data_IF_572157297730
#
_entry.id   IF_572157297730
#
_cell.length_a   1.000
_cell.length_b   1.000
_cell.length_c   1.000
_cell.angle_alpha   90.00
_cell.angle_beta   90.00
_cell.angle_gamma   90.00
#
_symmetry.space_group_name_H-M   'P 1'
#
loop_
_entity.id
_entity.type
_entity.pdbx_description
1 polymer ?
#
# COMPACT_ATOMS: atom_id res chain seq x y z
N UNK A 1 -6.01 -30.70 5.85
CA UNK A 1 -5.85 -29.50 5.70
C UNK A 1 -6.57 -28.89 4.58
N UNK A 2 -7.64 -28.11 4.67
CA UNK A 2 -8.18 -28.02 3.92
C UNK A 2 -7.57 -26.49 3.47
N UNK A 3 -7.17 -25.54 3.75
CA UNK A 3 -6.78 -24.41 3.01
C UNK A 3 -5.77 -24.10 2.02
N UNK A 4 -5.65 -23.01 1.27
CA UNK A 4 -4.93 -22.75 0.15
C UNK A 4 -3.09 -23.04 0.10
N UNK A 5 -2.39 -23.64 0.16
CA UNK A 5 -0.91 -24.10 0.31
C UNK A 5 -0.13 -23.65 -0.91
N UNK A 6 -1.12 -23.54 -2.10
CA UNK A 6 -0.50 -23.62 -3.66
C UNK A 6 0.30 -22.23 -3.81
N UNK A 7 0.64 -22.31 -5.32
CA UNK A 7 1.81 -20.76 -5.19
C UNK A 7 0.39 -19.28 -5.38
N UNK A 8 0.90 -18.78 -4.70
CA UNK A 8 0.40 -17.35 -4.33
C UNK A 8 0.47 -16.17 -5.41
N UNK A 9 2.12 -16.57 -5.76
CA UNK A 9 1.94 -15.25 -6.86
C UNK A 9 1.06 -15.66 -8.17
N UNK A 10 0.73 -16.79 -8.38
CA UNK A 10 -0.07 -16.92 -9.43
C UNK A 10 -1.57 -16.75 -9.20
N UNK A 11 -2.08 -16.58 -8.12
CA UNK A 11 -3.22 -16.13 -7.27
C UNK A 11 -3.34 -14.48 -7.52
N UNK A 12 -1.97 -13.89 -7.32
CA UNK A 12 -1.85 -12.42 -7.35
C UNK A 12 -1.79 -11.50 -8.83
N UNK A 13 -1.47 -12.50 -9.52
CA UNK A 13 -1.34 -12.22 -11.23
C UNK A 13 -2.74 -12.06 -11.61
N UNK A 14 -3.78 -13.26 -11.21
CA UNK A 14 -5.27 -13.57 -11.68
C UNK A 14 -5.94 -12.36 -11.33
N UNK A 15 -5.71 -11.83 -9.99
CA UNK A 15 -6.80 -11.21 -9.35
C UNK A 15 -6.79 -10.10 -8.72
N UNK A 16 -5.17 -9.31 -8.78
CA UNK A 16 -4.10 -8.39 -8.37
C UNK A 16 -3.93 -8.44 -7.47
N UNK A 17 -2.95 -7.29 -6.57
CA UNK A 17 -2.28 -7.21 -5.75
C UNK A 17 -3.48 -7.60 -4.31
N UNK A 18 -3.13 -8.64 -3.61
CA UNK A 18 -3.88 -9.06 -2.55
C UNK A 18 -2.93 -8.97 -1.14
N UNK A 19 -2.67 -7.82 -0.38
CA UNK A 19 -1.99 -7.88 1.27
C UNK A 19 -1.91 -8.95 2.00
N UNK A 20 -2.94 -9.52 2.23
CA UNK A 20 -3.28 -10.10 2.97
C UNK A 20 -2.72 -11.92 2.93
N UNK A 21 -2.43 -11.70 1.54
CA UNK A 21 -2.06 -13.32 0.88
C UNK A 21 -0.37 -13.27 0.61
N UNK A 22 -0.12 -12.26 -0.20
CA UNK A 22 1.27 -12.71 -0.06
C UNK A 22 1.96 -11.28 -0.18
N UNK A 23 3.30 -10.68 0.32
CA UNK A 23 3.57 -9.06 0.16
C UNK A 23 4.36 -9.22 -1.50
N UNK A 24 5.01 -10.44 -1.81
CA UNK A 24 5.64 -10.40 -2.88
C UNK A 24 4.26 -9.77 -4.42
N UNK A 25 6.00 -9.29 -4.70
CA UNK A 25 5.08 -8.73 -6.05
C UNK A 25 5.38 -9.03 -7.27
N UNK A 26 4.59 -9.93 -8.69
CA UNK A 26 5.48 -10.71 -9.76
C UNK A 26 6.36 -9.39 -9.99
N UNK A 27 7.67 -10.03 -10.99
CA UNK A 27 8.86 -9.38 -11.60
C UNK A 27 9.05 -9.59 -13.14
N UNK A 28 9.16 -10.60 -13.31
CA UNK A 28 9.57 -11.31 -14.21
C UNK A 28 7.96 -11.59 -15.42
N UNK A 29 7.21 -11.36 -15.21
CA UNK A 29 5.49 -11.62 -15.66
C UNK A 29 4.80 -9.87 -15.81
N UNK A 30 5.26 -8.62 -16.37
CA UNK A 30 5.05 -7.80 -16.09
C UNK A 30 5.39 -7.04 -17.78
N UNK A 31 4.78 -6.60 -18.41
CA UNK A 31 4.92 -5.57 -19.16
C UNK A 31 4.63 -4.82 -18.78
N UNK A 32 5.67 -3.64 -19.45
CA UNK A 32 5.97 -2.23 -19.33
C UNK A 32 5.49 -1.39 -20.78
N UNK A 33 4.99 -0.67 -20.50
CA UNK A 33 4.45 0.22 -21.97
C UNK A 33 4.42 1.68 -21.77
N UNK A 34 5.08 2.66 -22.65
CA UNK A 34 4.36 4.20 -22.48
C UNK A 34 3.80 4.71 -22.85
N UNK A 35 2.66 5.29 -22.27
CA UNK A 35 1.50 6.09 -22.67
C UNK A 35 1.45 7.43 -21.93
N UNK A 36 1.45 8.33 -22.29
CA UNK A 36 0.83 10.03 -21.91
C UNK A 36 1.85 10.12 -20.90
N UNK A 37 3.52 10.01 -20.90
CA UNK A 37 4.74 10.26 -20.65
C UNK A 37 4.82 9.60 -19.32
N UNK A 38 3.94 8.12 -19.31
CA UNK A 38 3.49 6.97 -17.87
C UNK A 38 4.40 6.06 -18.15
N UNK A 39 4.75 5.37 -17.03
CA UNK A 39 5.36 4.31 -17.24
C UNK A 39 3.95 3.26 -16.90
N UNK A 40 3.22 2.59 -17.93
CA UNK A 40 2.00 2.07 -17.28
C UNK A 40 2.43 0.33 -17.46
N UNK A 41 2.43 0.05 -15.91
CA UNK A 41 2.83 -1.89 -15.78
C UNK A 41 2.08 -2.45 -15.89
N UNK A 42 1.58 -3.60 -16.74
CA UNK A 42 0.46 -4.34 -16.15
C UNK A 42 1.44 -5.78 -16.46
N UNK A 43 0.26 -6.49 -14.78
CA UNK A 43 0.93 -7.82 -14.96
C UNK A 43 -0.04 -8.67 -15.74
N UNK A 44 0.89 -9.86 -16.26
CA UNK A 44 0.37 -10.62 -17.65
C UNK A 44 -0.33 -12.24 -16.35
N UNK A 45 -1.78 -12.42 -16.57
CA UNK A 45 -2.41 -13.56 -15.94
C UNK A 45 -1.57 -14.63 -16.12
N UNK A 46 -2.30 -15.50 -14.94
CA UNK A 46 -1.22 -17.33 -15.59
C UNK A 46 -2.12 -17.87 -16.91
N UNK A 47 -1.42 -18.88 -16.82
CA UNK A 47 -1.74 -19.56 -18.16
C UNK A 47 -1.18 -19.30 -19.36
N UNK A 48 -1.51 -20.17 -20.57
CA UNK A 48 -1.04 -19.91 -22.17
C UNK A 48 -1.58 -18.67 -22.73
N UNK A 49 -2.91 -18.27 -22.50
CA UNK A 49 -3.07 -17.78 -22.66
C UNK A 49 -3.53 -16.13 -22.78
N UNK A 50 -2.46 -16.17 -21.18
CA UNK A 50 -2.31 -14.81 -20.01
C UNK A 50 -2.11 -13.65 -21.56
N UNK A 51 -0.95 -13.76 -22.43
CA UNK A 51 -0.43 -12.74 -23.02
C UNK A 51 -1.82 -12.21 -24.24
N UNK A 52 -2.56 -13.10 -24.61
CA UNK A 52 -3.62 -12.79 -25.55
C UNK A 52 -4.83 -12.52 -24.61
N UNK A 53 -5.14 -13.05 -23.39
CA UNK A 53 -5.93 -11.85 -22.48
C UNK A 53 -5.56 -10.61 -22.01
N UNK A 54 -4.63 -10.17 -22.06
CA UNK A 54 -4.46 -8.74 -21.60
C UNK A 54 -4.19 -8.18 -22.66
N UNK A 55 -4.00 -8.65 -24.04
CA UNK A 55 -4.13 -8.12 -25.35
C UNK A 55 -5.48 -7.44 -25.61
N UNK A 56 -6.54 -8.85 -25.66
CA UNK A 56 -7.97 -8.49 -25.37
C UNK A 56 -8.47 -7.45 -24.58
N UNK A 57 -8.12 -7.66 -23.39
CA UNK A 57 -8.02 -5.98 -22.51
C UNK A 57 -8.50 -4.52 -22.49
N UNK A 58 -7.41 -4.68 -23.91
CA UNK A 58 -7.18 -3.28 -24.60
C UNK A 58 -7.82 -2.93 -25.75
N UNK A 59 -8.57 -3.58 -26.11
CA UNK A 59 -9.78 -3.47 -27.60
C UNK A 59 -10.85 -2.91 -27.45
N UNK A 60 -11.68 -2.70 -28.53
CA UNK A 60 -13.36 -2.51 -28.61
C UNK A 60 -13.92 -3.39 -28.08
N UNK A 61 -13.91 -4.86 -28.66
CA UNK A 61 -14.25 -5.93 -27.85
C UNK A 61 -13.96 -6.48 -26.15
N UNK A 62 -13.78 -5.53 -25.34
CA UNK A 62 -14.18 -5.92 -24.31
C UNK A 62 -14.74 -7.21 -24.13
N UNK A 63 -14.93 -8.07 -24.04
CA UNK A 63 -15.82 -9.23 -23.71
C UNK A 63 -16.29 -8.79 -22.40
N UNK A 64 -17.22 -8.45 -22.54
CA UNK A 64 -17.43 -7.46 -21.11
C UNK A 64 -18.19 -8.83 -20.14
N UNK A 65 -16.83 -7.71 -18.55
CA UNK A 65 -17.41 -9.29 -17.96
C UNK A 65 -18.61 -8.93 -17.38
N UNK A 66 -19.42 -10.25 -17.33
CA UNK A 66 -20.62 -10.80 -17.68
C UNK A 66 -20.66 -10.44 -15.39
N UNK A 67 -21.73 -10.05 -15.18
CA UNK A 67 -22.22 -9.22 -13.93
C UNK A 67 -22.11 -10.73 -12.91
N UNK A 68 -21.82 -11.94 -13.61
CA UNK A 68 -21.30 -13.09 -12.45
C UNK A 68 -19.89 -13.28 -12.53
N UNK A 69 -18.80 -12.95 -13.87
CA UNK A 69 -17.17 -13.03 -13.19
C UNK A 69 -16.96 -11.77 -12.63
N UNK A 70 -17.35 -10.60 -12.47
CA UNK A 70 -17.59 -9.36 -11.46
C UNK A 70 -17.44 -9.65 -10.26
N UNK A 71 -18.60 -10.54 -10.14
CA UNK A 71 -19.37 -10.98 -8.82
C UNK A 71 -18.12 -12.00 -7.89
N UNK A 72 -17.79 -12.88 -9.08
CA UNK A 72 -16.79 -13.93 -8.77
C UNK A 72 -15.32 -13.56 -8.73
N UNK A 73 -15.17 -12.29 -9.58
CA UNK A 73 -14.07 -11.64 -8.79
C UNK A 73 -13.73 -11.36 -7.72
N UNK A 74 -14.44 -10.85 -7.31
CA UNK A 74 -14.87 -10.06 -5.70
C UNK A 74 -15.03 -10.88 -4.71
N UNK A 75 -15.45 -11.87 -4.70
CA UNK A 75 -15.81 -12.76 -4.01
C UNK A 75 -14.19 -13.59 -3.39
N UNK A 76 -13.73 -13.99 -4.74
CA UNK A 76 -12.38 -14.45 -5.16
C UNK A 76 -11.25 -13.87 -4.29
N UNK A 77 -11.19 -12.21 -4.71
CA UNK A 77 -10.46 -11.11 -4.30
C UNK A 77 -10.37 -11.41 -2.86
N UNK A 78 -11.91 -11.44 -1.98
CA UNK A 78 -11.96 -11.26 -0.65
C UNK A 78 -12.03 -12.71 -0.01
N UNK A 79 -11.85 -13.92 -0.54
CA UNK A 79 -11.42 -15.10 0.12
C UNK A 79 -10.34 -15.53 0.17
N UNK A 80 -9.06 -15.06 -0.86
CA UNK A 80 -8.20 -15.19 -0.67
C UNK A 80 -7.35 -13.93 -0.06
N UNK A 81 -7.33 -12.86 0.04
CA UNK A 81 -7.23 -11.45 1.11
C UNK A 81 -6.96 -12.01 2.38
N UNK A 82 -8.77 -12.29 2.69
CA UNK A 82 -8.47 -13.19 4.14
C UNK A 82 -7.97 -14.70 4.35
N UNK A 83 -7.51 -14.84 3.78
CA UNK A 83 -7.34 -16.95 3.31
C UNK A 83 -7.87 -17.73 3.89
N UNK A 84 -9.36 -17.52 3.91
CA UNK A 84 -10.61 -18.10 4.00
C UNK A 84 -10.43 -19.35 3.18
N UNK A 85 -11.42 -20.41 3.03
CA UNK A 85 -12.13 -21.45 2.81
C UNK A 85 -13.36 -21.04 2.20
N UNK A 86 -13.65 -21.52 1.30
CA UNK A 86 -14.95 -20.86 0.84
C UNK A 86 -16.43 -21.66 1.40
N UNK A 87 -16.25 -22.82 2.56
CA UNK A 87 -17.28 -22.67 3.27
C UNK A 87 -17.41 -22.22 4.37
N UNK A 88 -16.46 -21.65 4.76
CA UNK A 88 -16.11 -20.57 6.00
C UNK A 88 -16.83 -18.89 5.56
N UNK A 89 -16.21 -18.49 4.24
CA UNK A 89 -16.66 -17.40 3.61
C UNK A 89 -18.39 -17.62 3.50
N UNK A 90 -18.93 -18.62 2.80
CA UNK A 90 -20.20 -18.40 2.89
C UNK A 90 -20.78 -18.68 4.32
N UNK A 91 -20.07 -18.93 5.50
CA UNK A 91 -20.66 -19.40 6.67
C UNK A 91 -20.65 -18.15 6.96
N UNK A 92 -20.15 -17.41 6.92
CA UNK A 92 -19.86 -15.42 7.79
C UNK A 92 -20.82 -14.75 6.75
N UNK A 93 -21.10 -14.99 4.87
CA UNK A 93 -22.20 -14.44 4.70
C UNK A 93 -23.50 -14.96 5.20
N UNK A 94 -23.67 -16.09 5.58
CA UNK A 94 -25.15 -16.55 5.97
C UNK A 94 -25.69 -16.08 7.73
N UNK A 95 -23.81 -15.55 8.28
CA UNK A 95 -24.11 -14.75 9.87
C UNK A 95 -24.45 -13.08 9.30
N UNK A 96 -23.85 -12.69 8.51
CA UNK A 96 -24.05 -11.38 8.11
C UNK A 96 -25.29 -11.11 7.39
N UNK A 97 -25.96 -11.70 7.05
CA UNK A 97 -27.62 -11.92 6.35
C UNK A 97 -28.84 -11.73 7.34
N UNK A 98 -28.14 -12.39 8.61
CA UNK A 98 -28.93 -12.60 10.02
C UNK A 98 -29.30 -10.92 10.81
N UNK A 99 -27.77 -10.87 10.26
CA UNK A 99 -28.22 -8.92 11.25
C UNK A 99 -28.75 -7.77 10.34
N UNK A 100 -29.50 -6.91 11.03
CA UNK A 100 -30.56 -5.76 10.48
C UNK A 100 -29.66 -5.12 9.58
N UNK A 101 -28.38 -4.68 9.71
CA UNK A 101 -27.45 -3.74 9.35
C UNK A 101 -27.24 -3.88 7.72
N UNK A 102 -26.30 -3.50 7.09
CA UNK A 102 -26.58 -3.48 5.86
C UNK A 102 -25.19 -4.83 5.66
N UNK A 103 -25.72 -5.80 4.83
CA UNK A 103 -24.75 -6.70 5.18
C UNK A 103 -23.49 -6.94 4.90
N UNK A 104 -23.35 -6.44 3.58
CA UNK A 104 -21.64 -6.47 3.01
C UNK A 104 -20.65 -5.27 4.31
N UNK A 105 -20.98 -4.33 4.78
CA UNK A 105 -20.30 -3.61 5.73
C UNK A 105 -20.01 -4.83 7.36
N UNK A 106 -21.54 -5.61 7.52
CA UNK A 106 -21.17 -6.38 8.60
C UNK A 106 -20.34 -7.85 8.30
N UNK A 107 -20.38 -8.31 7.29
CA UNK A 107 -19.50 -9.40 6.87
C UNK A 107 -17.98 -8.85 7.16
N UNK A 108 -17.76 -7.82 6.39
CA UNK A 108 -16.69 -6.87 6.44
C UNK A 108 -16.10 -6.67 8.28
N UNK A 109 -16.85 -6.31 8.51
CA UNK A 109 -16.60 -6.45 9.90
C UNK A 109 -16.43 -7.64 10.50
N UNK A 110 -17.16 -8.49 10.31
CA UNK A 110 -16.83 -10.38 11.16
C UNK A 110 -15.94 -10.97 10.61
N UNK A 111 -15.38 -10.08 9.16
CA UNK A 111 -14.02 -10.80 8.78
C UNK A 111 -12.73 -10.01 9.31
N UNK A 112 -12.72 -8.76 10.20
CA UNK A 112 -11.83 -7.75 10.18
C UNK A 112 -11.42 -8.22 12.03
N UNK A 113 -12.83 -8.68 12.52
CA UNK A 113 -12.82 -9.09 13.79
C UNK A 113 -12.17 -10.58 14.09
N UNK A 114 -11.36 -11.13 13.35
CA UNK A 114 -10.26 -12.27 13.30
C UNK A 114 -9.45 -12.46 13.51
N UNK A 115 -9.05 -12.58 15.02
CA UNK A 115 -8.14 -12.90 15.61
C UNK A 115 -6.65 -12.82 14.29
N UNK A 116 -6.26 -13.84 13.32
CA UNK A 116 -5.75 -13.79 12.41
C UNK A 116 -5.02 -12.80 11.88
N UNK A 117 -6.47 -11.79 11.42
CA UNK A 117 -6.74 -10.39 10.45
C UNK A 117 -5.99 -9.20 11.75
N UNK A 118 -6.71 -9.73 12.76
CA UNK A 118 -5.89 -8.13 13.69
C UNK A 118 -4.53 -8.72 14.01
N UNK A 119 -3.97 -9.52 14.33
CA UNK A 119 -2.89 -9.65 14.44
C UNK A 119 -1.65 -9.49 12.80
N UNK A 120 -2.52 -9.40 11.50
CA UNK A 120 -2.21 -8.90 10.56
C UNK A 120 -2.12 -7.60 10.46
N UNK A 121 -3.42 -6.74 11.31
CA UNK A 121 -3.53 -5.66 11.20
C UNK A 121 -2.79 -4.86 11.81
N UNK A 122 -2.02 -5.11 13.61
CA UNK A 122 -1.67 -4.46 14.07
C UNK A 122 -0.08 -4.60 13.47
N UNK A 123 0.58 -5.74 12.15
CA UNK A 123 1.52 -5.64 11.74
C UNK A 123 2.79 -6.65 12.61
N UNK A 124 2.12 -7.18 13.49
CA UNK A 124 2.87 -8.82 14.07
C UNK A 124 3.45 -9.65 13.18
N UNK A 125 2.73 -9.78 12.45
CA UNK A 125 2.55 -10.93 10.97
C UNK A 125 2.77 -10.19 10.09
N UNK A 126 3.81 -10.69 8.97
CA UNK A 126 3.96 -10.02 7.30
C UNK A 126 2.33 -10.17 6.95
N UNK A 127 2.21 -11.43 6.34
CA UNK A 127 0.73 -11.67 6.16
C UNK A 127 -0.49 -12.37 6.76
N UNK A 128 -1.40 -12.41 6.57
CA UNK A 128 -2.37 -13.53 7.01
C UNK A 128 -1.89 -15.25 7.49
N UNK A 129 -1.54 -15.72 6.39
CA UNK A 129 -0.81 -16.79 6.63
C UNK A 129 -0.14 -16.79 7.56
N UNK A 130 0.50 -15.84 7.94
CA UNK A 130 2.25 -15.74 9.06
C UNK A 130 1.25 -15.42 10.21
N UNK A 131 0.41 -14.88 10.11
CA UNK A 131 -0.79 -14.28 11.66
C UNK A 131 -1.31 -15.80 11.95
N UNK A 132 -1.70 -16.72 11.52
CA UNK A 132 -2.12 -17.67 11.50
C UNK A 132 -0.93 -19.09 12.12
N UNK A 133 0.00 -18.77 11.61
CA UNK A 133 1.15 -19.66 12.06
C UNK A 133 1.38 -19.09 13.07
N UNK A 134 1.84 -17.82 13.62
CA UNK A 134 2.15 -17.35 14.81
C UNK A 134 0.94 -18.07 16.16
N UNK A 135 -0.47 -17.79 15.51
CA UNK A 135 -1.43 -17.95 16.53
C UNK A 135 -1.34 -19.58 16.53
N UNK A 136 -1.28 -20.29 15.44
CA UNK A 136 -1.38 -22.18 15.72
C UNK A 136 -0.12 -22.64 16.68
N UNK A 137 1.23 -21.68 16.53
CA UNK A 137 2.11 -22.21 17.49
C UNK A 137 2.22 -21.32 19.02
N UNK A 138 0.88 -21.01 18.90
CA UNK A 138 0.88 -20.54 20.99
C UNK A 138 1.55 -19.09 21.15
N UNK A 139 2.14 -17.90 20.51
CA UNK A 139 2.47 -16.72 20.32
C UNK A 139 1.78 -15.51 20.92
N UNK A 140 0.44 -16.10 21.14
CA UNK A 140 -0.46 -14.87 21.15
C UNK A 140 -1.56 -15.52 22.61
N UNK A 141 -1.91 -14.51 23.25
CA UNK A 141 -2.43 -14.21 24.17
C UNK A 141 -3.73 -13.38 24.19
N UNK A 142 -5.07 -13.37 24.43
CA UNK A 142 -6.20 -12.85 24.47
C UNK A 142 -6.48 -12.38 26.21
N UNK A 143 -6.54 -11.08 26.16
CA UNK A 143 -7.03 -11.14 27.94
C UNK A 143 -5.89 -12.58 28.41
N UNK A 144 -5.01 -12.46 28.91
CA UNK A 144 -3.93 -13.29 29.25
C UNK A 144 -4.52 -14.43 29.64
N UNK A 145 -4.71 -15.37 28.21
CA UNK A 145 -4.99 -16.79 28.26
C UNK A 145 -4.67 -17.14 26.49
N UNK A 146 -3.91 -17.71 26.45
CA UNK A 146 -3.19 -18.73 25.32
C UNK A 146 -4.38 -18.56 24.34
N UNK A 147 -4.53 -18.27 23.42
CA UNK A 147 -5.31 -18.66 22.09
C UNK A 147 -4.55 -19.09 21.07
N UNK A 148 -5.24 -20.61 20.56
CA UNK A 148 -4.52 -20.87 19.64
C UNK A 148 -5.10 -21.12 18.34
N UNK A 149 -6.38 -20.49 17.98
CA UNK A 149 -7.92 -20.95 16.97
C UNK A 149 -7.25 -19.00 16.35
N UNK A 150 -6.90 -19.43 14.78
CA UNK A 150 -6.83 -18.05 14.09
C UNK A 150 -8.04 -17.61 13.36
N UNK A 151 -9.49 -18.30 13.74
CA UNK A 151 -10.56 -17.45 13.66
C UNK A 151 -11.58 -17.48 14.88
N UNK A 152 -10.99 -17.39 15.85
CA UNK A 152 -11.14 -16.36 17.18
C UNK A 152 -11.98 -15.33 16.75
N UNK A 153 -13.08 -15.04 17.26
CA UNK A 153 -13.56 -13.75 16.71
C UNK A 153 -13.29 -13.02 18.56
N UNK A 154 -12.29 -11.67 17.89
CA UNK A 154 -12.17 -10.58 19.14
C UNK A 154 -13.10 -9.84 19.44
N UNK A 155 -13.42 -9.61 21.04
CA UNK A 155 -14.54 -8.67 21.09
C UNK A 155 -14.02 -7.17 21.11
N UNK A 156 -14.47 -6.00 20.89
CA UNK A 156 -14.11 -5.01 21.53
C UNK A 156 -13.45 -4.90 23.26
N UNK A 157 -12.47 -3.90 23.14
CA UNK A 157 -11.91 -4.15 24.44
C UNK A 157 -10.77 -5.17 24.59
N UNK A 158 -10.90 -6.23 24.17
CA UNK A 158 -9.85 -7.44 24.14
C UNK A 158 -8.21 -7.09 23.91
N UNK A 159 -7.49 -7.58 25.14
CA UNK A 159 -6.08 -7.00 25.04
C UNK A 159 -5.31 -8.09 24.28
N UNK A 160 -5.02 -8.17 23.52
CA UNK A 160 -4.08 -9.07 22.76
C UNK A 160 -2.64 -9.14 23.03
N UNK A 161 -1.71 -9.81 23.69
CA UNK A 161 0.10 -9.84 24.20
C UNK A 161 0.26 -10.77 23.81
N UNK A 162 1.59 -11.03 23.14
CA UNK A 162 2.67 -11.78 22.81
C UNK A 162 3.17 -12.40 23.72
N UNK A 163 3.10 -13.89 23.58
CA UNK A 163 3.58 -14.93 24.31
C UNK A 163 5.12 -14.43 25.08
N UNK A 164 5.71 -14.24 26.43
CA UNK A 164 6.84 -13.96 27.36
C UNK A 164 7.78 -15.28 27.16
N UNK A 165 7.98 -15.12 25.74
CA UNK A 165 9.48 -16.59 25.32
C UNK A 165 10.02 -15.69 24.21
N UNK A 166 11.24 -15.52 24.63
CA UNK A 166 12.37 -15.19 23.73
C UNK A 166 12.07 -15.12 22.11
N UNK A 167 11.42 -16.29 21.72
CA UNK A 167 11.03 -17.23 20.27
C UNK A 167 10.18 -16.20 19.75
N UNK A 168 9.32 -16.18 20.54
CA UNK A 168 7.82 -14.86 20.24
C UNK A 168 7.92 -13.85 20.05
N UNK A 169 8.85 -13.10 21.03
CA UNK A 169 9.34 -11.43 21.25
C UNK A 169 10.38 -11.33 20.27
N UNK A 170 10.95 -12.38 20.08
CA UNK A 170 12.10 -11.54 18.38
C UNK A 170 11.50 -11.94 17.49
N UNK A 171 10.35 -13.02 17.39
CA UNK A 171 9.76 -12.74 15.54
C UNK A 171 8.94 -11.33 15.39
N UNK A 172 8.19 -11.55 16.91
CA UNK A 172 7.35 -9.87 16.38
C UNK A 172 7.76 -8.87 16.17
N UNK A 173 8.92 -8.60 16.87
CA UNK A 173 9.74 -7.59 16.90
C UNK A 173 10.36 -7.01 15.43
N UNK A 174 10.81 -8.29 14.79
CA UNK A 174 11.41 -8.43 13.71
C UNK A 174 10.26 -7.69 12.68
N UNK A 175 9.45 -7.64 12.90
CA UNK A 175 7.93 -7.91 12.16
C UNK A 175 7.56 -6.34 12.25
N UNK A 176 7.91 -5.63 13.62
CA UNK A 176 7.29 -4.11 13.88
C UNK A 176 8.40 -3.26 13.28
N UNK A 177 9.55 -4.13 14.10
CA UNK A 177 10.64 -2.95 13.53
C UNK A 177 10.83 -2.95 11.61
N UNK A 178 10.67 -4.23 10.89
CA UNK A 178 10.74 -3.57 9.30
C UNK A 178 9.37 -2.79 9.46
N UNK A 179 8.20 -2.93 9.86
CA UNK A 179 7.28 -2.42 9.37
C UNK A 179 7.12 -0.54 10.04
N UNK A 180 8.01 -0.38 11.09
CA UNK A 180 8.75 0.99 11.74
C UNK A 180 9.60 1.67 10.61
N UNK A 181 10.59 0.98 10.16
CA UNK A 181 11.55 1.16 9.17
C UNK A 181 11.13 1.73 8.03
N UNK A 182 9.85 0.89 7.37
CA UNK A 182 9.55 1.51 6.38
C UNK A 182 7.98 2.66 6.86
N UNK A 183 7.42 3.12 7.28
CA UNK A 183 6.85 4.32 7.55
C UNK A 183 7.44 5.40 7.63
N UNK A 184 8.54 5.11 8.54
CA UNK A 184 9.42 6.35 8.80
C UNK A 184 10.29 6.55 7.68
N UNK A 185 10.19 5.85 6.62
CA UNK A 185 10.85 5.68 5.08
C UNK A 185 9.73 6.87 4.31
N UNK A 186 8.33 6.43 4.59
CA UNK A 186 7.36 7.18 4.37
C UNK A 186 7.32 8.53 4.62
N UNK A 187 7.26 8.74 6.01
CA UNK A 187 7.42 9.70 6.39
C UNK A 187 8.41 10.94 5.95
N UNK A 188 9.65 10.51 5.93
CA UNK A 188 10.68 11.27 5.66
C UNK A 188 10.52 11.52 3.63
N UNK A 189 9.91 10.83 3.12
CA UNK A 189 9.27 11.19 1.72
C UNK A 189 8.29 12.49 2.00
N UNK A 190 7.64 11.84 2.72
CA UNK A 190 6.32 13.02 3.02
C UNK A 190 6.58 14.65 3.58
N UNK A 191 7.83 14.71 3.70
CA UNK A 191 8.27 15.71 5.13
C UNK A 191 8.73 16.53 3.49
N UNK A 192 9.34 15.82 2.38
CA UNK A 192 10.28 16.78 1.36
C UNK A 192 8.85 16.99 0.27
N UNK A 193 7.76 16.56 0.04
CA UNK A 193 6.56 16.90 -0.59
C UNK A 193 6.44 18.48 -0.61
N UNK A 194 6.29 19.13 -1.73
CA UNK A 194 5.57 20.45 -1.52
C UNK A 194 4.89 20.57 -0.99
N UNK A 195 3.75 19.75 -1.46
CA UNK A 195 2.01 20.03 -0.58
C UNK A 195 2.31 19.95 0.85
N UNK A 196 2.87 19.40 1.54
CA UNK A 196 3.30 19.07 3.06
C UNK A 196 3.93 20.31 3.64
N UNK A 197 4.86 20.62 3.03
CA UNK A 197 5.35 21.94 3.14
C UNK A 197 4.50 23.04 3.37
N UNK A 198 3.41 23.26 2.62
CA UNK A 198 3.07 24.36 2.07
C UNK A 198 1.77 24.51 3.70
N UNK A 199 1.25 23.21 4.21
CA UNK A 199 0.62 22.81 5.19
C UNK A 199 1.18 23.46 5.88
N UNK A 200 2.23 23.02 6.47
CA UNK A 200 3.07 22.98 7.48
C UNK A 200 3.58 24.69 7.49
N UNK A 201 3.42 25.25 7.05
CA UNK A 201 3.84 26.81 6.44
C UNK A 201 2.53 27.60 7.03
N UNK A 202 1.24 26.67 6.90
CA UNK A 202 -0.13 27.23 6.98
C UNK A 202 -0.50 27.94 5.73
N UNK A 203 0.28 28.11 4.86
CA UNK A 203 0.19 28.52 3.54
C UNK A 203 -1.08 28.08 3.07
N UNK A 204 -1.91 27.12 2.83
CA UNK A 204 -2.75 26.10 2.83
C UNK A 204 -3.76 25.28 4.05
N UNK A 205 -4.78 25.26 3.85
CA UNK A 205 -5.35 24.37 5.06
C UNK A 205 -5.02 23.38 4.95
N UNK A 206 -5.56 22.00 3.75
CA UNK A 206 -5.29 21.05 3.43
C UNK A 206 -4.37 20.48 2.86
N UNK A 207 -3.91 19.44 2.55
CA UNK A 207 -3.20 18.29 1.66
C UNK A 207 -3.81 18.66 0.40
N UNK A 208 -5.38 18.18 0.37
CA UNK A 208 -6.10 18.46 -1.05
C UNK A 208 -6.09 19.61 -1.54
N UNK A 209 -6.15 20.60 -0.57
CA UNK A 209 -6.32 22.15 -1.40
C UNK A 209 -4.71 21.96 -1.96
N UNK A 210 -4.01 22.06 -1.36
CA UNK A 210 -2.30 22.11 -1.71
C UNK A 210 -2.46 21.17 -3.20
N UNK A 211 -3.20 19.89 -3.04
CA UNK A 211 -2.68 19.06 -4.14
C UNK A 211 -3.76 20.06 -5.10
N UNK A 212 -4.42 20.32 -5.86
CA UNK A 212 -5.54 21.07 -6.51
C UNK A 212 -4.78 21.80 -6.70
N UNK A 213 -4.36 23.50 -5.98
CA UNK A 213 -3.65 24.33 -6.41
C UNK A 213 -2.00 23.90 -7.34
N UNK A 214 -1.30 22.78 -7.18
CA UNK A 214 -0.45 22.49 -7.71
C UNK A 214 -1.17 21.35 -9.52
N UNK A 215 -2.39 21.30 -9.21
CA UNK A 215 -2.95 20.97 -10.50
C UNK A 215 -3.29 21.67 -11.28
N UNK A 216 -3.74 23.14 -10.61
CA UNK A 216 -4.56 24.11 -11.35
C UNK A 216 -2.74 24.88 -12.16
N UNK A 217 -1.82 24.55 -11.47
CA UNK A 217 -0.67 25.55 -11.97
C UNK A 217 -0.21 27.07 -10.92
N UNK A 218 -0.85 26.88 -10.21
CA UNK A 218 -1.26 28.24 -9.35
C UNK A 218 0.28 28.10 -7.98
N UNK A 219 0.59 27.35 -8.21
CA UNK A 219 2.00 27.29 -7.64
C UNK A 219 3.01 27.30 -8.27
N UNK A 220 4.40 28.43 -7.97
CA UNK A 220 5.32 28.51 -9.23
C UNK A 220 6.60 28.84 -8.10
N UNK A 221 7.83 28.41 -8.73
CA UNK A 221 9.17 28.70 -8.40
C UNK A 221 10.10 29.61 -8.36
N UNK A 222 10.42 30.55 -8.14
CA UNK A 222 11.18 31.88 -8.63
C UNK A 222 12.58 31.45 -7.82
N UNK A 223 13.22 31.28 -8.64
CA UNK A 223 15.06 31.18 -8.37
C UNK A 223 15.78 32.57 -8.66
N UNK A 224 17.04 32.34 -8.66
CA UNK A 224 17.97 33.73 -9.12
C UNK A 224 17.74 33.15 -11.17
N UNK A 225 17.92 32.29 -11.49
CA UNK A 225 17.89 32.61 -12.65
C UNK A 225 16.86 31.65 -13.70
N UNK A 226 15.59 31.24 -12.95
CA UNK A 226 14.57 30.41 -12.96
C UNK A 226 13.08 30.70 -12.81
N UNK A 227 12.30 30.88 -13.26
CA UNK A 227 10.72 30.99 -13.04
C UNK A 227 10.28 29.28 -13.24
N UNK A 228 9.66 28.84 -12.49
CA UNK A 228 9.31 27.45 -12.56
C UNK A 228 7.83 27.15 -12.36
N UNK A 229 6.31 26.82 -13.00
CA UNK A 229 5.64 26.52 -12.90
C UNK A 229 5.90 25.29 -11.74
N UNK A 230 5.09 24.61 -10.70
CA UNK A 230 5.33 23.69 -9.88
C UNK A 230 4.23 22.64 -10.66
N UNK A 231 4.21 21.91 -11.43
CA UNK A 231 3.23 21.24 -12.07
C UNK A 231 3.05 19.48 -11.47
N UNK A 232 3.94 19.55 -10.40
CA UNK A 232 4.01 18.14 -10.11
C UNK A 232 4.39 18.45 -8.36
N UNK A 233 3.71 17.91 -7.53
CA UNK A 233 4.18 17.31 -5.93
C UNK A 233 5.74 17.06 -6.01
N UNK A 234 6.07 16.56 -6.29
CA UNK A 234 7.34 15.66 -6.64
C UNK A 234 8.04 16.91 -6.98
N UNK A 235 8.04 17.98 -7.71
CA UNK A 235 9.00 18.64 -8.48
C UNK A 235 9.79 19.13 -7.13
N UNK A 236 11.32 19.31 -8.07
CA UNK A 236 12.48 19.74 -7.36
C UNK A 236 12.56 20.61 -7.30
N UNK A 237 12.87 21.63 -5.62
CA UNK A 237 13.07 23.25 -5.50
C UNK A 237 14.66 22.87 -4.67
N UNK A 238 15.56 23.54 -5.19
CA UNK A 238 17.15 23.90 -4.61
C UNK A 238 17.03 24.58 -3.40
N UNK A 239 17.79 24.62 -2.32
CA UNK A 239 17.38 25.18 -0.54
C UNK A 239 17.58 26.77 -1.67
N UNK A 240 17.40 27.74 -1.08
CA UNK A 240 17.00 29.36 -1.28
C UNK A 240 16.43 29.96 -2.41
N UNK A 241 15.49 28.89 -3.04
CA UNK A 241 14.12 29.15 -3.90
C UNK A 241 12.76 29.54 -2.97
N UNK A 242 12.09 30.56 -3.67
CA UNK A 242 11.35 31.28 -3.26
C UNK A 242 10.03 30.48 -4.38
N UNK A 243 9.19 30.02 -3.03
CA UNK A 243 7.88 29.50 -3.84
C UNK A 243 6.63 30.38 -3.29
N UNK A 244 5.98 30.42 -4.69
CA UNK A 244 4.67 31.43 -4.85
C UNK A 244 3.50 30.72 -4.92
N UNK A 245 2.60 30.94 -4.04
CA UNK A 245 1.14 30.38 -4.01
C UNK A 245 0.47 31.38 -4.09
N UNK A 246 -0.18 31.14 -5.08
CA UNK A 246 -1.99 31.99 -5.48
C UNK A 246 -2.68 31.00 -5.16
N UNK A 247 -3.63 32.04 -4.19
CA UNK A 247 -4.87 31.63 -2.99
C UNK A 247 -5.90 32.70 -3.75
N UNK A 248 -7.21 32.30 -3.44
CA UNK A 248 -7.92 33.15 -4.21
C UNK A 248 -7.92 34.82 -2.93
N UNK A 249 -7.36 34.44 -1.71
CA UNK A 249 -7.04 35.87 -0.57
C UNK A 249 -5.66 36.30 -1.65
N UNK A 250 -5.08 35.89 -2.07
CA UNK A 250 -3.66 36.69 -2.73
C UNK A 250 -2.66 35.68 -2.56
N UNK A 251 -1.46 36.24 -2.74
CA UNK A 251 -0.07 35.57 -2.89
C UNK A 251 0.69 34.95 -1.57
N UNK A 252 0.72 34.01 -1.31
CA UNK A 252 1.58 33.34 -0.49
C UNK A 252 3.03 33.52 -0.68
N UNK A 253 4.18 33.78 -0.12
CA UNK A 253 5.78 33.89 -0.85
C UNK A 253 5.82 32.79 0.67
N UNK A 254 6.90 31.93 0.08
CA UNK A 254 7.70 30.76 0.63
C UNK A 254 8.92 30.98 0.66
N UNK A 255 9.65 31.01 1.51
CA UNK A 255 11.30 30.74 0.86
C UNK A 255 12.01 29.21 1.50
N UNK A 256 12.47 28.30 0.69
CA UNK A 256 12.87 27.35 0.74
C UNK A 256 14.25 26.83 1.47
N UNK A 257 13.81 26.65 2.92
CA UNK A 257 14.99 26.64 4.07
C UNK A 257 16.04 25.70 3.36
N UNK A 258 15.44 24.43 3.43
CA UNK A 258 15.79 23.17 3.05
C UNK A 258 15.10 22.42 1.47
N UNK A 259 16.42 22.07 0.79
CA UNK A 259 16.32 21.39 -0.43
C UNK A 259 14.78 20.45 -0.42
N UNK A 260 13.88 20.73 -0.90
CA UNK A 260 12.70 19.98 -1.53
C UNK A 260 13.08 18.66 -2.35
N UNK A 261 12.75 17.71 -2.26
CA UNK A 261 13.20 16.46 -2.87
C UNK A 261 14.04 16.01 -4.08
N UNK A 262 15.42 16.39 -2.59
CA UNK A 262 16.12 15.44 -3.49
C UNK A 262 16.23 14.18 -3.69
N UNK A 263 16.17 13.71 -5.25
CA UNK A 263 16.44 12.54 -5.44
C UNK A 263 17.79 12.72 -5.33
N UNK A 264 18.41 11.39 -4.27
CA UNK A 264 19.98 10.86 -4.20
C UNK A 264 19.73 11.14 -6.08
N UNK A 265 20.14 11.35 -6.75
CA UNK A 265 21.09 10.88 -7.85
C UNK A 265 22.45 10.36 -7.09
N UNK A 266 22.54 8.99 -7.59
CA UNK A 266 23.70 8.43 -7.17
C UNK A 266 24.61 8.86 -8.96
N UNK A 267 25.30 9.98 -8.51
CA UNK A 267 26.15 10.35 -9.56
C UNK A 267 27.14 9.02 -9.51
N UNK A 268 26.94 8.09 -10.45
CA UNK A 268 28.04 7.45 -11.00
C UNK A 268 28.81 8.23 -11.09
N UNK A 269 29.77 9.15 -10.21
CA UNK A 269 30.84 9.68 -10.60
C UNK A 269 31.83 8.27 -11.21
N UNK A 270 31.56 8.16 -12.31
CA UNK A 270 33.00 7.31 -13.04
C UNK A 270 34.43 7.47 -11.91
N UNK A 271 34.44 6.15 -11.58
CA UNK A 271 36.32 6.39 -11.33
C UNK A 271 36.70 6.47 -12.40
N UNK A 272 37.20 7.77 -12.99
CA UNK A 272 37.93 7.85 -13.53
C UNK A 272 38.88 8.83 -13.00
N UNK A 273 39.60 8.34 -11.78
CA UNK A 273 40.91 8.43 -11.17
C UNK A 273 41.28 8.05 -12.76
N UNK A 274 41.87 9.31 -13.71
CA UNK A 274 43.38 9.29 -14.26
C UNK A 274 43.72 10.55 -13.38
N UNK A 275 44.84 9.83 -12.84
CA UNK A 275 46.26 10.85 -11.94
C UNK A 275 46.29 11.95 -13.26
N UNK A 276 47.00 13.14 -12.63
CA UNK A 276 47.89 13.58 -13.14
C UNK A 276 49.39 13.05 -12.78
N UNK A 277 50.09 12.77 -13.96
CA UNK A 277 51.44 13.08 -14.11
C UNK A 277 52.08 11.95 -14.14
N UNK A 278 52.54 11.82 -15.47
CA UNK A 278 54.15 11.19 -15.64
C UNK A 278 53.72 11.96 -17.37
#
# INVERSE_FOLDING_TARGET
MSKYIGPKLRITRRLGQLRGLTRKKPHRRVIKFFKNNEIITRVIPPGQHGRAKLAKRTGRFNTSKSNYLIRLKVKQKLRFNYGLTERQLVLYVKKAKKIKESTGQVLLQLLEMRLDNIIFRLNMAPTIMAARQIINHGHIYVNNKKVNIPSYMCQPKDVISVAIKQKSLKLVNKNLSRYYKRIQSFKKRFSNNIAFLLTQVKAVLTISLAMQLIREGKVFEKDKFRNKIISRVNSICPPGSVIYVRTKKGVVRIRVKKPINRRKRQFKTNLKKKMLDL
#
